data_IF_735521762531
#
_entry.id   IF_735521762531
#
_cell.length_a   1.000
_cell.length_b   1.000
_cell.length_c   1.000
_cell.angle_alpha   90.00
_cell.angle_beta   90.00
_cell.angle_gamma   90.00
#
_symmetry.space_group_name_H-M   'P 1'
#
loop_
_entity.id
_entity.type
_entity.pdbx_description
1 polymer ?
#
# COMPACT_ATOMS: atom_id res chain seq x y z
N UNK A 1 -4.46 -5.85 -2.28
CA UNK A 1 -3.76 -4.01 -2.30
C UNK A 1 -3.29 -3.49 -0.80
N UNK A 2 -3.15 -2.70 -0.77
CA UNK A 2 -2.79 -1.80 0.57
C UNK A 2 -3.82 -1.76 1.58
N UNK A 3 -5.15 -1.16 1.16
CA UNK A 3 -6.51 -1.12 1.83
C UNK A 3 -6.92 -2.07 2.23
N UNK A 4 -6.87 -3.38 1.97
CA UNK A 4 -6.93 -4.85 1.77
C UNK A 4 -6.38 -5.30 3.25
N UNK A 5 -5.33 -5.27 3.20
CA UNK A 5 -3.97 -5.89 4.11
C UNK A 5 -4.25 -4.93 5.18
N UNK A 6 -4.39 -3.94 5.39
CA UNK A 6 -4.76 -2.54 6.33
C UNK A 6 -5.63 -2.53 7.32
N UNK A 7 -6.90 -3.33 6.84
CA UNK A 7 -8.16 -3.64 7.17
C UNK A 7 -8.03 -4.76 7.85
N UNK A 8 -7.10 -5.95 7.09
CA UNK A 8 -7.16 -7.72 7.50
C UNK A 8 -5.99 -6.81 9.23
N UNK A 9 -5.32 -6.41 8.90
CA UNK A 9 -4.03 -6.16 10.22
C UNK A 9 -5.08 -5.64 11.53
N UNK A 10 -6.02 -4.52 11.43
CA UNK A 10 -6.99 -3.94 12.30
C UNK A 10 -8.07 -4.96 12.55
N UNK A 11 -7.98 -6.54 12.19
CA UNK A 11 -9.06 -7.31 12.72
C UNK A 11 -10.44 -6.83 12.05
N UNK A 12 -10.13 -6.65 10.57
CA UNK A 12 -11.98 -5.85 9.72
C UNK A 12 -11.67 -6.40 8.76
N UNK A 13 -13.13 -6.82 8.40
CA UNK A 13 -13.55 -7.82 6.95
C UNK A 13 -12.85 -6.89 5.67
N UNK A 14 -12.68 -5.57 6.10
CA UNK A 14 -12.09 -4.69 4.70
C UNK A 14 -13.71 -4.73 3.40
N UNK A 15 -13.02 -4.74 1.99
CA UNK A 15 -13.98 -4.75 1.17
C UNK A 15 -13.27 -5.44 -0.14
N UNK A 16 -13.03 -6.19 -0.42
CA UNK A 16 -12.60 -7.70 -0.87
C UNK A 16 -13.08 -7.43 -2.31
N UNK A 17 -14.32 -7.13 -2.64
CA UNK A 17 -14.48 -6.75 -3.75
C UNK A 17 -14.78 -5.48 -4.51
N UNK A 18 -13.96 -4.58 -3.67
CA UNK A 18 -13.35 -3.47 -3.80
C UNK A 18 -12.45 -3.09 -4.56
N UNK A 19 -12.45 -2.40 -5.39
CA UNK A 19 -11.03 -2.19 -6.73
C UNK A 19 -9.86 -3.39 -7.11
N UNK A 20 -11.05 -4.18 -7.32
CA UNK A 20 -9.90 -5.48 -8.00
C UNK A 20 -9.26 -5.37 -9.17
N UNK A 21 -8.17 -5.24 -8.97
CA UNK A 21 -7.13 -5.04 -10.60
C UNK A 21 -7.83 -5.33 -11.70
N UNK A 22 -8.26 -6.82 -12.22
CA UNK A 22 -9.07 -6.93 -13.35
C UNK A 22 -10.65 -5.87 -13.05
N UNK A 23 -11.19 -5.77 -12.60
CA UNK A 23 -12.52 -4.43 -12.69
C UNK A 23 -11.75 -3.23 -13.37
N UNK A 24 -11.11 -2.85 -12.40
CA UNK A 24 -10.53 -1.63 -12.49
C UNK A 24 -9.35 -1.24 -14.22
N UNK A 25 -8.85 -2.19 -14.77
CA UNK A 25 -8.51 -2.33 -15.96
C UNK A 25 -9.54 -2.68 -16.85
N UNK A 26 -10.34 -3.14 -16.63
CA UNK A 26 -11.59 -3.72 -17.53
C UNK A 26 -12.34 -2.31 -17.68
N UNK A 27 -11.97 -1.04 -16.96
CA UNK A 27 -13.42 -0.34 -17.27
C UNK A 27 -12.44 1.00 -17.44
N UNK A 28 -10.96 1.01 -16.74
CA UNK A 28 -10.09 1.62 -17.71
C UNK A 28 -9.90 1.64 -19.46
N UNK A 29 -9.96 0.66 -20.03
CA UNK A 29 -9.73 0.36 -21.29
C UNK A 29 -10.19 0.57 -22.13
N UNK A 30 -12.50 0.33 -21.66
CA UNK A 30 -13.55 0.65 -21.75
C UNK A 30 -13.08 2.20 -21.92
N UNK A 31 -13.11 2.71 -21.34
CA UNK A 31 -13.21 4.17 -21.26
C UNK A 31 -12.45 4.90 -22.13
N UNK A 32 -10.77 3.98 -22.07
CA UNK A 32 -9.81 5.43 -22.69
C UNK A 32 -9.11 4.24 -24.01
N UNK A 33 -9.65 3.32 -24.42
CA UNK A 33 -8.94 2.43 -25.61
C UNK A 33 -7.42 1.93 -25.46
N UNK A 34 -7.01 2.51 -24.44
CA UNK A 34 -5.46 2.48 -23.99
C UNK A 34 -5.45 0.72 -22.78
N UNK A 35 -4.55 -0.01 -23.57
CA UNK A 35 -4.12 -1.46 -22.72
C UNK A 35 -3.08 -1.10 -21.87
N UNK A 36 -3.31 -1.64 -20.64
CA UNK A 36 -2.55 -1.09 -19.47
C UNK A 36 -1.05 -2.27 -19.64
N UNK A 37 0.33 -1.52 -19.41
CA UNK A 37 0.91 -2.97 -19.08
C UNK A 37 1.67 -4.11 -18.06
N UNK A 38 1.79 -4.50 -17.62
CA UNK A 38 1.93 -5.13 -15.93
C UNK A 38 2.31 -4.23 -14.90
N UNK A 39 1.07 -4.25 -14.11
CA UNK A 39 1.22 -2.77 -12.76
C UNK A 39 2.15 -3.44 -11.58
N UNK A 40 3.16 -4.44 -11.96
CA UNK A 40 3.50 -4.99 -10.56
C UNK A 40 4.30 -4.08 -10.30
N UNK A 41 5.36 -4.06 -11.09
CA UNK A 41 6.19 -2.73 -10.71
C UNK A 41 6.23 -1.17 -10.03
N UNK A 42 4.49 -0.92 -10.53
CA UNK A 42 4.06 -0.15 -9.98
C UNK A 42 3.67 -0.14 -8.72
N UNK A 43 3.06 -1.05 -8.83
CA UNK A 43 2.64 -1.32 -6.98
C UNK A 43 3.64 -1.64 -5.66
N UNK A 44 5.07 -1.94 -6.19
CA UNK A 44 6.37 -1.83 -5.60
C UNK A 44 6.55 -0.27 -5.63
N UNK A 45 6.66 0.73 -5.91
CA UNK A 45 7.09 1.83 -6.45
C UNK A 45 5.64 2.65 -5.64
N UNK A 46 4.88 2.13 -5.86
CA UNK A 46 3.38 2.86 -4.73
C UNK A 46 3.91 2.76 -3.47
N UNK A 47 3.80 1.69 -3.25
CA UNK A 47 4.63 0.87 -2.19
C UNK A 47 5.36 1.79 -1.40
N UNK A 48 6.55 1.90 -1.74
CA UNK A 48 7.61 2.97 -1.59
C UNK A 48 7.16 4.44 -1.11
N UNK A 49 6.21 4.83 -1.93
CA UNK A 49 5.11 6.37 -1.73
C UNK A 49 4.81 6.09 -0.49
N UNK A 50 4.03 5.16 0.17
CA UNK A 50 3.63 5.01 1.28
C UNK A 50 4.54 4.79 2.73
N UNK A 51 5.29 4.19 2.25
CA UNK A 51 6.36 4.30 3.52
C UNK A 51 7.12 5.04 3.53
N UNK A 52 7.09 6.20 2.40
CA UNK A 52 7.57 7.41 2.83
C UNK A 52 6.54 8.46 3.54
N UNK A 53 5.24 8.46 3.13
CA UNK A 53 4.02 8.82 3.97
C UNK A 53 3.91 8.30 5.38
N UNK A 54 3.94 7.02 5.41
CA UNK A 54 4.25 6.89 7.09
C UNK A 54 5.56 7.57 7.64
N UNK A 55 6.66 7.36 7.22
CA UNK A 55 7.57 7.91 7.99
C UNK A 55 7.61 9.28 8.05
N UNK A 56 7.07 10.63 7.53
CA UNK A 56 6.68 11.42 7.61
C UNK A 56 5.44 11.81 8.47
N UNK A 57 4.79 10.69 8.79
CA UNK A 57 3.45 10.76 9.63
C UNK A 57 3.99 10.46 10.89
N UNK A 58 4.69 9.45 11.16
CA UNK A 58 5.99 8.84 12.63
C UNK A 58 6.48 9.94 12.76
N UNK A 59 7.21 10.77 11.84
CA UNK A 59 8.00 11.58 12.55
C UNK A 59 7.19 13.37 13.24
N UNK A 60 6.25 12.99 12.58
CA UNK A 60 5.02 14.25 12.70
C UNK A 60 4.45 13.86 14.41
N UNK A 61 3.84 12.40 14.41
CA UNK A 61 3.40 11.99 15.74
C UNK A 61 5.01 11.79 17.15
N UNK A 62 5.63 11.49 16.67
CA UNK A 62 7.06 11.96 17.68
C UNK A 62 7.37 13.20 18.03
N UNK A 63 7.59 14.35 16.75
CA UNK A 63 7.14 15.66 17.26
C UNK A 63 6.42 16.51 18.40
N UNK A 64 4.97 15.69 17.75
CA UNK A 64 3.81 16.30 19.13
C UNK A 64 4.09 15.32 20.33
N UNK A 65 4.62 14.38 20.55
CA UNK A 65 4.75 13.88 22.03
C UNK A 65 3.54 12.40 21.78
N UNK A 66 2.73 12.33 20.74
CA UNK A 66 1.94 10.64 20.22
C UNK A 66 2.37 9.70 20.32
N UNK A 67 3.77 9.96 20.06
CA UNK A 67 4.39 8.10 20.04
C UNK A 67 5.61 8.71 20.13
N UNK A 68 6.73 7.59 20.74
CA UNK A 68 8.04 7.79 20.83
C UNK A 68 8.47 7.29 19.27
N UNK A 69 10.02 7.64 19.45
CA UNK A 69 11.13 7.22 18.10
C UNK A 69 11.04 6.07 18.03
N UNK A 70 10.35 5.00 17.23
CA UNK A 70 10.34 3.84 16.83
C UNK A 70 12.11 3.05 16.88
N UNK A 71 13.11 2.57 17.21
CA UNK A 71 14.14 2.01 16.78
C UNK A 71 14.85 1.27 15.47
N UNK A 72 13.51 0.70 14.72
CA UNK A 72 13.24 0.61 13.65
C UNK A 72 12.04 1.19 12.89
N UNK A 73 12.23 2.09 12.01
CA UNK A 73 11.22 2.46 11.35
C UNK A 73 10.50 1.76 10.30
N UNK A 74 10.69 0.40 9.97
CA UNK A 74 9.90 -0.18 9.05
C UNK A 74 8.77 -0.72 9.96
N UNK A 75 8.78 -0.49 11.10
CA UNK A 75 7.64 -0.72 12.05
C UNK A 75 6.51 -0.26 11.97
N UNK A 76 7.00 1.43 11.28
CA UNK A 76 5.34 2.09 10.69
C UNK A 76 5.37 1.80 9.57
N UNK A 77 5.18 0.71 9.08
CA UNK A 77 5.37 0.44 7.17
C UNK A 77 4.22 -0.60 7.66
N UNK A 78 2.72 -0.89 7.87
CA UNK A 78 1.86 -1.65 7.96
C UNK A 78 1.42 -2.63 6.60
N UNK A 79 1.77 -1.85 5.31
CA UNK A 79 1.83 -3.00 4.67
C UNK A 79 3.66 -3.59 4.10
N UNK A 80 4.36 -3.45 4.59
CA UNK A 80 5.69 -3.87 4.66
C UNK A 80 5.60 -5.26 4.47
N UNK A 81 4.87 -6.24 4.82
CA UNK A 81 4.67 -7.90 4.93
C UNK A 81 3.60 -8.01 2.81
N UNK A 82 3.17 -7.24 2.97
CA UNK A 82 2.25 -6.80 0.97
C UNK A 82 4.16 -6.52 -0.09
N UNK A 83 4.20 -5.38 0.56
CA UNK A 83 5.90 -5.10 -0.77
C UNK A 83 6.76 -6.19 -0.39
N UNK A 84 7.14 -6.99 0.51
CA UNK A 84 8.02 -7.88 0.57
C UNK A 84 7.52 -8.92 -0.11
N UNK A 85 6.50 -9.36 -0.43
CA UNK A 85 5.67 -9.77 -1.58
C UNK A 85 6.00 -10.04 -2.86
N UNK A 86 5.51 -8.97 -3.16
CA UNK A 86 5.56 -8.08 -4.46
C UNK A 86 6.96 -8.09 -4.86
N UNK A 87 8.28 -7.87 -4.04
CA UNK A 87 9.47 -7.49 -4.16
C UNK A 87 10.22 -8.73 -4.68
N UNK A 88 9.59 -9.93 -3.52
CA UNK A 88 10.24 -11.35 -3.80
C UNK A 88 9.78 -12.56 -4.67
N UNK A 89 8.53 -12.48 -5.78
CA UNK A 89 8.28 -12.85 -6.46
C UNK A 89 8.64 -12.33 -7.89
N UNK A 90 9.62 -11.59 -7.68
CA UNK A 90 10.04 -10.72 -9.26
C UNK A 90 11.61 -11.08 -9.49
#
# INVERSE_FOLDING_TARGET
MVFQELAGMAGLAGLPDVMREEDVRATYRELTGAELGDLRWFYVYSGVIWCCVFMRTGARRVHFGETEKPDNVETMFYHAPLLRRLIEES
#
